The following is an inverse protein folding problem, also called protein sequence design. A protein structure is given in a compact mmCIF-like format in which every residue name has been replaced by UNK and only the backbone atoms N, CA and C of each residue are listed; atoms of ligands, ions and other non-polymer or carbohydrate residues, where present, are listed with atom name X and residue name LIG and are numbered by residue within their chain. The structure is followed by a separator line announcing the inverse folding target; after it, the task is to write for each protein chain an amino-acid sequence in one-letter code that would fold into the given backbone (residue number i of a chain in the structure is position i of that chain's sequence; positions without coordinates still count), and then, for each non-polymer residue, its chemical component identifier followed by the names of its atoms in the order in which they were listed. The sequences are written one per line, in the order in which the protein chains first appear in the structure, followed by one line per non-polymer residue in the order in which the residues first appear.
data_IF_696070246687
#
_entry.id   IF_696070246687
#
_cell.length_a   1.000
_cell.length_b   1.000
_cell.length_c   1.000
_cell.angle_alpha   90.00
_cell.angle_beta   90.00
_cell.angle_gamma   90.00
#
_symmetry.space_group_name_H-M   'P 1'
#
loop_
_entity.id
_entity.type
_entity.pdbx_description
1 polymer ?
#
# COMPACT_ATOMS: atom_id res chain seq x y z
N UNK A 1 9.89 18.98 15.40
CA UNK A 1 9.07 18.69 15.06
C UNK A 1 8.50 17.93 14.53
N UNK A 2 7.63 18.56 13.58
CA UNK A 2 7.36 17.89 12.32
C UNK A 2 8.00 17.34 11.67
N UNK A 3 9.07 17.58 11.72
CA UNK A 3 10.19 16.85 10.64
C UNK A 3 9.89 15.53 10.93
N UNK A 4 9.50 14.93 11.45
CA UNK A 4 9.95 13.64 11.76
C UNK A 4 8.55 13.07 11.01
N UNK A 5 7.72 13.49 10.39
CA UNK A 5 6.87 13.07 9.30
C UNK A 5 7.51 12.97 8.32
N UNK A 6 8.10 13.56 7.91
CA UNK A 6 8.83 13.52 6.96
C UNK A 6 9.30 11.93 6.23
N UNK A 7 9.96 11.61 7.20
CA UNK A 7 10.87 9.77 7.39
C UNK A 7 9.98 8.90 6.99
N UNK A 8 8.58 9.14 7.07
CA UNK A 8 7.61 8.33 7.09
C UNK A 8 6.64 8.41 5.96
N UNK A 9 6.63 7.05 5.30
CA UNK A 9 5.73 6.91 4.18
C UNK A 9 4.30 6.42 4.49
N UNK A 10 2.88 6.84 3.88
CA UNK A 10 2.01 6.17 4.40
C UNK A 10 1.67 5.52 3.09
N UNK A 11 0.74 4.48 3.02
CA UNK A 11 0.52 3.34 2.34
C UNK A 11 -0.97 2.96 2.45
N UNK A 12 -1.67 3.17 1.31
CA UNK A 12 -3.42 2.95 1.31
C UNK A 12 -3.60 1.60 0.58
N UNK A 13 -4.27 0.62 0.74
CA UNK A 13 -4.77 -0.35 0.02
C UNK A 13 -5.16 0.01 -1.41
N UNK A 14 -5.77 1.11 -1.36
CA UNK A 14 -5.99 1.63 -2.62
C UNK A 14 -5.47 1.71 -3.54
N UNK A 15 -4.03 2.13 -3.73
CA UNK A 15 -2.78 1.76 -4.25
C UNK A 15 -2.79 1.01 -5.20
N UNK A 16 -3.57 -0.56 -4.70
CA UNK A 16 -3.06 -1.47 -5.39
C UNK A 16 -4.45 -1.76 -5.73
N UNK A 17 -5.33 -1.36 -5.91
CA UNK A 17 -6.54 -1.81 -6.30
C UNK A 17 -6.88 -2.07 -7.73
N UNK A 18 -6.57 -2.59 -8.59
CA UNK A 18 -7.37 -2.51 -9.82
C UNK A 18 -8.75 -1.55 -10.29
N UNK A 19 -9.74 -2.35 -9.39
CA UNK A 19 -10.96 -1.79 -10.12
C UNK A 19 -10.82 0.19 -9.90
N UNK A 20 -10.00 0.46 -9.26
CA UNK A 20 -9.85 1.90 -9.40
C UNK A 20 -8.91 2.50 -10.31
N UNK A 21 -9.34 3.89 -10.76
CA UNK A 21 -8.22 4.32 -11.95
C UNK A 21 -7.47 5.37 -11.14
N UNK A 22 -6.30 5.75 -12.11
CA UNK A 22 -5.26 6.45 -11.14
C UNK A 22 -5.74 7.72 -10.31
N UNK A 23 -6.97 8.53 -11.11
CA UNK A 23 -6.95 9.56 -10.15
C UNK A 23 -8.37 9.17 -9.56
N UNK A 24 -8.74 8.07 -9.09
CA UNK A 24 -8.99 7.61 -8.05
C UNK A 24 -8.70 6.57 -7.02
N UNK A 25 -7.17 6.97 -7.11
CA UNK A 25 -6.67 6.66 -6.04
C UNK A 25 -5.00 5.36 -6.36
N UNK A 26 -5.66 4.80 -7.31
CA UNK A 26 -4.55 3.52 -7.55
C UNK A 26 -2.83 4.00 -8.03
N UNK A 27 -2.18 3.34 -7.75
CA UNK A 27 -0.36 4.27 -7.84
C UNK A 27 0.31 2.97 -8.64
N UNK A 28 -0.38 2.10 -8.99
CA UNK A 28 0.31 0.69 -9.51
C UNK A 28 -0.32 0.88 -10.85
N UNK A 29 0.76 0.23 -11.86
CA UNK A 29 -0.39 -0.14 -13.31
C UNK A 29 -1.05 -1.22 -13.05
N UNK A 30 -1.94 -1.26 -13.66
CA UNK A 30 -3.55 -2.55 -13.68
C UNK A 30 -2.81 -3.72 -13.43
N UNK A 31 -1.65 -3.68 -14.32
CA UNK A 31 -1.25 -5.43 -14.46
C UNK A 31 -0.19 -5.96 -13.16
N UNK A 32 -0.16 -4.85 -12.32
CA UNK A 32 0.91 -4.74 -11.09
C UNK A 32 -0.67 -4.66 -9.96
N UNK A 33 -1.67 -4.27 -10.02
CA UNK A 33 -2.82 -3.91 -8.93
C UNK A 33 -3.98 -5.71 -8.99
N UNK A 34 -4.56 -5.71 -7.82
CA UNK A 34 -5.01 -6.62 -7.50
C UNK A 34 -6.96 -6.15 -7.19
N UNK A 35 -7.62 -7.15 -7.27
CA UNK A 35 -9.31 -6.76 -6.75
C UNK A 35 -8.82 -6.89 -5.15
N UNK A 36 -9.17 -5.80 -4.95
CA UNK A 36 -9.61 -5.70 -2.82
C UNK A 36 -8.74 -6.29 -2.22
N UNK A 37 -7.42 -5.11 -2.71
CA UNK A 37 -6.48 -5.43 -1.67
C UNK A 37 -6.67 -5.09 -0.26
N UNK A 38 -6.04 -6.19 1.17
CA UNK A 38 -6.09 -5.32 2.58
C UNK A 38 -4.71 -4.93 2.78
N UNK A 39 -5.19 -4.00 4.12
CA UNK A 39 -3.75 -3.67 4.79
C UNK A 39 -2.61 -4.88 5.50
N UNK A 40 -3.34 -5.93 5.53
CA UNK A 40 -2.86 -7.49 6.31
C UNK A 40 -1.83 -8.00 5.21
N UNK A 41 -2.27 -8.11 4.12
CA UNK A 41 -1.62 -8.34 2.89
C UNK A 41 -0.38 -7.98 2.90
N UNK A 42 -0.93 -6.08 2.75
CA UNK A 42 0.61 -5.61 2.79
C UNK A 42 1.58 -5.80 3.53
N UNK A 43 1.20 -5.45 5.19
CA UNK A 43 1.76 -5.83 6.32
C UNK A 43 2.30 -7.33 6.09
N UNK A 44 2.23 -7.95 5.64
CA UNK A 44 3.06 -9.52 5.56
C UNK A 44 3.69 -9.45 4.55
N UNK A 45 3.78 -8.91 3.43
CA UNK A 45 4.93 -8.62 2.73
C UNK A 45 6.07 -7.61 3.23
N UNK A 46 5.59 -6.48 3.82
CA UNK A 46 6.47 -5.72 4.29
C UNK A 46 7.31 -6.28 5.26
N UNK A 47 6.57 -7.17 6.49
CA UNK A 47 7.05 -8.22 7.34
C UNK A 47 8.16 -8.65 6.65
N UNK A 48 8.25 -9.67 5.25
CA UNK A 48 8.58 -10.61 4.84
C UNK A 48 10.15 -9.98 4.24
N UNK A 49 10.00 -8.40 4.16
CA UNK A 49 11.26 -7.39 3.55
C UNK A 49 11.98 -6.88 4.87
N UNK A 50 11.54 -7.51 6.09
CA UNK A 50 12.03 -6.65 7.53
C UNK A 50 12.19 -5.58 7.30
N UNK A 51 10.52 -5.07 7.18
CA UNK A 51 10.73 -3.36 7.35
C UNK A 51 9.73 -3.59 8.13
N UNK A 52 10.05 -2.24 9.10
CA UNK A 52 8.89 -1.99 10.35
C UNK A 52 7.68 -1.23 9.50
N UNK A 53 6.63 -1.92 9.60
CA UNK A 53 5.23 -1.06 9.31
C UNK A 53 4.17 -1.06 10.59
N UNK A 54 3.31 0.29 10.54
CA UNK A 54 2.24 -0.09 11.91
C UNK A 54 1.38 0.05 10.78
N UNK A 55 -0.02 -0.92 11.06
CA UNK A 55 -1.06 -0.90 10.83
C UNK A 55 -2.22 0.14 11.25
N UNK A 56 -2.91 1.34 10.68
CA UNK A 56 -4.40 1.48 10.91
C UNK A 56 -5.63 1.37 10.51
N UNK A 57 -6.33 0.64 10.88
CA UNK A 57 -7.26 0.06 10.78
C UNK A 57 -8.47 0.51 10.10
N UNK A 58 -8.59 1.09 10.83
CA UNK A 58 -9.90 2.30 10.23
C UNK A 58 -9.73 3.56 9.70
N UNK A 59 -8.80 3.79 9.34
CA UNK A 59 -8.26 5.02 8.47
C UNK A 59 -8.85 4.88 6.99
N UNK A 60 -8.79 5.80 6.11
CA UNK A 60 -9.36 5.74 4.68
C UNK A 60 -8.82 6.58 3.75
N UNK A 61 -8.12 6.11 2.42
CA UNK A 61 -7.75 7.26 1.92
C UNK A 61 -8.56 8.27 1.16
N UNK A 62 -8.41 9.36 1.26
CA UNK A 62 -9.52 11.03 0.84
C UNK A 62 -10.57 10.60 -0.09
N UNK A 63 -10.07 9.85 -1.45
CA UNK A 63 -11.06 9.52 -2.18
C UNK A 63 -12.11 8.42 -1.97
N UNK A 64 -11.89 7.40 -0.95
CA UNK A 64 -12.76 6.73 -0.85
C UNK A 64 -12.99 6.32 0.80
N UNK A 65 -13.25 7.37 0.85
CA UNK A 65 -13.44 7.69 2.44
C UNK A 65 -14.73 6.68 3.19
N UNK A 66 -15.47 6.38 2.54
CA UNK A 66 -16.84 5.37 2.53
C UNK A 66 -16.12 4.02 2.98
N UNK A 67 -15.20 3.75 2.29
CA UNK A 67 -14.47 2.14 2.48
C UNK A 67 -13.94 1.70 3.46
N UNK A 68 -12.77 2.57 4.09
CA UNK A 68 -12.48 2.72 5.61
C UNK A 68 -11.69 1.48 5.45
N UNK A 69 -11.21 1.33 4.59
CA UNK A 69 -9.93 -0.04 4.61
C UNK A 69 -8.10 0.61 5.13
N UNK A 70 -8.23 1.45 5.64
CA UNK A 70 -6.43 1.06 6.70
C UNK A 70 -6.13 1.78 5.99
N UNK A 71 -4.74 1.96 6.15
CA UNK A 71 -3.36 2.39 5.76
C UNK A 71 -2.34 2.07 6.74
N UNK A 72 -1.09 2.21 5.99
CA UNK A 72 -0.18 1.79 6.84
C UNK A 72 1.08 2.70 6.94
N UNK A 73 1.77 2.61 7.67
CA UNK A 73 3.12 3.74 7.88
C UNK A 73 4.23 2.56 7.76
N UNK A 74 5.36 3.26 7.24
CA UNK A 74 6.62 2.34 6.96
C UNK A 74 7.64 3.70 7.05
N UNK A 75 8.52 3.35 7.39
CA UNK A 75 9.87 4.60 7.67
C UNK A 75 10.36 4.50 5.71
N UNK A 76 10.73 5.57 5.42
CA UNK A 76 10.64 5.62 4.29
C UNK A 76 12.11 5.04 3.62
N UNK A 77 12.30 4.32 2.42
CA UNK A 77 12.85 3.44 2.01
C UNK A 77 14.00 4.15 1.10
N UNK A 78 14.91 3.31 0.73
CA UNK A 78 16.03 3.80 -0.61
C UNK A 78 15.04 3.68 -1.84
N UNK A 79 15.28 4.84 -2.51
CA UNK A 79 14.85 5.05 -3.78
C UNK A 79 13.50 5.72 -3.64
N UNK A 80 12.67 5.64 -4.76
CA UNK A 80 11.50 6.15 -4.32
C UNK A 80 10.72 6.09 -3.46
N UNK A 81 9.21 6.30 -3.48
CA UNK A 81 8.24 5.30 -3.00
C UNK A 81 7.51 4.53 -4.13
N UNK A 82 7.31 5.11 -5.27
CA UNK A 82 6.50 4.54 -6.23
C UNK A 82 7.47 2.90 -6.73
N UNK A 83 8.54 2.74 -6.50
CA UNK A 83 9.61 1.73 -7.02
C UNK A 83 8.71 1.18 -5.24
N UNK A 84 8.89 1.01 -4.34
CA UNK A 84 8.50 0.19 -3.09
C UNK A 84 6.82 -0.52 -3.80
N UNK A 85 6.34 0.83 -4.06
CA UNK A 85 4.61 0.23 -4.53
C UNK A 85 4.34 -0.27 -5.52
N UNK A 86 5.27 -0.36 -6.40
CA UNK A 86 5.72 -1.31 -7.60
C UNK A 86 6.09 -2.67 -7.20
N UNK A 87 6.80 -3.01 -6.41
CA UNK A 87 7.41 -3.93 -5.75
C UNK A 87 6.06 -4.46 -4.59
N UNK A 88 5.71 -3.89 -3.57
CA UNK A 88 4.20 -4.23 -3.35
C UNK A 88 3.23 -5.04 -4.32
N UNK A 89 3.01 -4.48 -5.25
CA UNK A 89 2.55 -4.76 -5.96
C UNK A 89 2.54 -5.98 -6.66
N UNK A 90 3.19 -6.00 -7.18
CA UNK A 90 4.09 -7.33 -7.69
C UNK A 90 3.84 -8.72 -7.15
N UNK A 91 4.56 -8.01 -5.46
CA UNK A 91 4.31 -9.45 -4.44
C UNK A 91 2.95 -10.11 -4.21
N UNK A 92 2.03 -8.81 -4.00
CA UNK A 92 0.59 -8.99 -3.79
C UNK A 92 0.04 -9.97 -5.12
N UNK A 93 0.30 -9.54 -6.16
CA UNK A 93 -0.20 -10.59 -7.21
C UNK A 93 0.56 -11.79 -7.47
N UNK A 94 1.72 -12.12 -7.13
CA UNK A 94 2.35 -13.52 -6.53
C UNK A 94 1.55 -14.43 -5.96
N UNK A 95 1.30 -13.41 -4.30
CA UNK A 95 0.89 -14.60 -3.40
C UNK A 95 -0.52 -14.76 -3.77
N UNK A 96 -1.50 -13.78 -4.69
CA UNK A 96 -3.10 -14.44 -5.24
C UNK A 96 -3.28 -15.31 -6.22
N UNK A 97 -1.97 -15.99 -6.73
CA UNK A 97 -1.68 -16.64 -7.90
C UNK A 97 -1.57 -17.87 -6.80
N UNK A 98 -0.87 -17.93 -6.19
CA UNK A 98 -0.55 -19.12 -5.07
C UNK A 98 -1.34 -20.13 -4.75
N UNK A 99 -2.29 -18.92 -3.93
CA UNK A 99 -3.19 -19.06 -3.03
C UNK A 99 -4.60 -19.50 -3.75
#
# INVERSE_FOLDING_TARGET
MVRKKRKTWIIYPEYFDKNLSRSEGRRVPSKLAISKPNIEEIGKILDSWNIPNRLEEHEHYPATWYKRNGRIFIPKQKGSKQEILKKIGKKLKERRKTS
#
